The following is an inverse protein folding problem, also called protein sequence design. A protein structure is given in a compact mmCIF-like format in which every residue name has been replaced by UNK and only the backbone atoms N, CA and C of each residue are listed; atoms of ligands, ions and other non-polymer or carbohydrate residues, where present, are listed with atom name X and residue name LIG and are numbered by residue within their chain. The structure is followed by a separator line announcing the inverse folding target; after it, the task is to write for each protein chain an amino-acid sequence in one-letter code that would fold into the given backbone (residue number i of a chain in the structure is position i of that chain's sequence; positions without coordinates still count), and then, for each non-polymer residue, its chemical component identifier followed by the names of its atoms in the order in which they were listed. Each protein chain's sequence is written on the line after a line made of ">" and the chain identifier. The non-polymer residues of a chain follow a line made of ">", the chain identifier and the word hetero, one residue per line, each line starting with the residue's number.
data_IF_112013736037
#
_entry.id   IF_112013736037
#
_cell.length_a   1.000
_cell.length_b   1.000
_cell.length_c   1.000
_cell.angle_alpha   90.00
_cell.angle_beta   90.00
_cell.angle_gamma   90.00
#
_symmetry.space_group_name_H-M   'P 1'
#
loop_
_entity.id
_entity.type
_entity.pdbx_description
1 polymer ?
#
# COMPACT_ATOMS: atom_id res chain seq x y z
N UNK A 1 11.26 30.84 -42.11
CA UNK A 1 9.68 30.20 -42.37
C UNK A 1 10.23 28.68 -43.28
N UNK A 2 10.30 27.55 -42.14
CA UNK A 2 9.72 27.19 -40.68
C UNK A 2 10.69 25.93 -40.80
N UNK A 3 11.38 25.77 -39.87
CA UNK A 3 12.04 24.45 -39.74
C UNK A 3 11.39 23.64 -38.80
N UNK A 4 9.99 22.84 -39.23
CA UNK A 4 9.70 21.77 -38.67
C UNK A 4 10.52 20.88 -37.84
N UNK A 5 10.57 20.66 -36.59
CA UNK A 5 11.63 19.83 -35.76
C UNK A 5 10.59 18.62 -35.76
N UNK A 6 11.21 17.32 -36.74
CA UNK A 6 10.57 16.44 -36.55
C UNK A 6 11.57 15.19 -35.78
N UNK A 7 12.24 15.43 -34.89
CA UNK A 7 12.53 15.04 -34.08
C UNK A 7 12.82 14.49 -32.24
N UNK A 8 12.01 13.74 -32.11
CA UNK A 8 12.11 13.06 -30.96
C UNK A 8 11.03 12.34 -31.07
N UNK A 9 11.44 10.91 -31.71
CA UNK A 9 10.38 9.95 -31.19
C UNK A 9 11.03 8.89 -29.89
N UNK A 10 9.82 8.77 -28.84
CA UNK A 10 10.12 8.08 -27.62
C UNK A 10 11.12 6.72 -27.52
N UNK A 11 11.93 6.78 -26.93
CA UNK A 11 12.63 5.55 -26.82
C UNK A 11 12.13 3.94 -26.74
N UNK A 12 12.08 3.42 -27.80
CA UNK A 12 11.54 2.09 -27.38
C UNK A 12 12.66 1.31 -26.93
N UNK A 13 13.11 1.20 -25.79
CA UNK A 13 13.66 -0.12 -24.97
C UNK A 13 13.57 -1.01 -25.74
N UNK A 14 14.32 -1.45 -26.06
CA UNK A 14 13.89 -3.65 -26.67
C UNK A 14 13.03 -4.32 -25.26
N UNK A 15 12.09 -4.69 -25.50
CA UNK A 15 11.74 -5.67 -24.18
C UNK A 15 12.75 -6.83 -24.17
N UNK A 16 12.80 -7.31 -22.67
CA UNK A 16 13.02 -8.41 -22.68
C UNK A 16 12.87 -9.57 -22.89
N UNK A 17 12.98 -10.59 -23.74
CA UNK A 17 12.23 -11.85 -23.81
C UNK A 17 11.18 -12.62 -22.94
N UNK A 18 11.65 -11.95 -21.52
CA UNK A 18 10.91 -12.56 -20.60
C UNK A 18 10.05 -11.76 -20.46
N UNK A 19 10.26 -10.45 -20.17
CA UNK A 19 8.96 -9.21 -20.27
C UNK A 19 7.89 -9.61 -21.58
N UNK A 20 8.13 -9.81 -22.56
CA UNK A 20 7.18 -10.26 -23.79
C UNK A 20 6.44 -11.41 -23.35
N UNK A 21 7.05 -12.49 -22.90
CA UNK A 21 6.20 -13.72 -22.78
C UNK A 21 5.43 -13.32 -21.58
N UNK A 22 5.67 -12.78 -20.21
CA UNK A 22 4.64 -12.65 -19.18
C UNK A 22 3.31 -11.60 -19.84
N UNK A 23 3.58 -10.75 -20.62
CA UNK A 23 3.00 -10.16 -21.35
C UNK A 23 1.79 -10.64 -22.10
N UNK A 24 2.22 -11.77 -23.26
CA UNK A 24 1.49 -12.73 -23.97
C UNK A 24 0.79 -13.56 -23.46
N UNK A 25 1.78 -14.15 -22.01
CA UNK A 25 0.84 -14.98 -21.63
C UNK A 25 -0.63 -14.44 -20.98
N UNK A 26 -0.30 -13.69 -20.12
CA UNK A 26 -1.29 -12.88 -19.54
C UNK A 26 -2.62 -12.48 -20.19
N UNK A 27 -2.72 -11.73 -21.60
CA UNK A 27 -2.98 -11.71 -22.78
C UNK A 27 -3.88 -12.84 -23.05
N UNK A 28 -3.20 -14.01 -23.39
CA UNK A 28 -3.91 -15.22 -23.38
C UNK A 28 -4.99 -16.16 -22.51
N UNK A 29 -4.74 -15.47 -21.39
CA UNK A 29 -5.53 -15.59 -20.07
C UNK A 29 -6.95 -14.66 -20.20
N UNK A 30 -6.78 -13.88 -21.20
CA UNK A 30 -7.59 -12.45 -21.00
C UNK A 30 -7.47 -11.59 -19.70
N UNK A 31 -6.15 -11.57 -18.78
CA UNK A 31 -5.70 -10.88 -17.76
C UNK A 31 -4.89 -9.16 -18.18
N UNK A 32 -4.82 -8.57 -17.45
CA UNK A 32 -4.49 -7.59 -17.29
C UNK A 32 -2.68 -8.06 -16.91
N UNK A 33 -1.31 -7.80 -17.74
CA UNK A 33 0.04 -8.14 -17.43
C UNK A 33 0.09 -7.38 -16.19
N UNK A 34 1.02 -8.48 -15.77
CA UNK A 34 1.12 -7.58 -13.90
C UNK A 34 2.70 -6.70 -14.49
N UNK A 35 3.34 -6.53 -15.70
CA UNK A 35 4.20 -6.02 -16.03
C UNK A 35 4.73 -5.23 -17.81
N UNK A 36 5.06 -4.80 -18.04
CA UNK A 36 5.00 -4.04 -19.06
C UNK A 36 3.68 -3.49 -20.18
N UNK A 37 2.52 -2.82 -19.04
CA UNK A 37 2.07 -2.05 -19.23
C UNK A 37 1.93 -0.87 -20.21
N UNK A 38 3.18 -0.47 -20.07
CA UNK A 38 3.64 0.72 -21.14
C UNK A 38 3.83 0.35 -22.44
N UNK A 39 3.67 -0.93 -22.36
CA UNK A 39 4.17 -0.96 -24.30
C UNK A 39 2.65 -1.29 -24.50
N UNK A 40 1.86 -1.36 -23.99
CA UNK A 40 0.01 -2.19 -24.12
C UNK A 40 -1.06 -0.77 -23.91
N UNK A 41 -0.49 0.17 -22.97
CA UNK A 41 -1.52 1.46 -22.98
C UNK A 41 -1.09 2.46 -24.18
N UNK A 42 -2.50 2.43 -24.72
CA UNK A 42 -2.71 3.11 -25.83
C UNK A 42 -4.02 3.95 -25.38
N UNK A 43 -3.77 5.48 -25.38
CA UNK A 43 -5.00 6.04 -24.89
C UNK A 43 -5.39 6.52 -23.47
N UNK A 44 -4.26 5.99 -22.93
CA UNK A 44 -4.16 6.48 -21.18
C UNK A 44 -3.51 7.25 -21.14
N UNK A 45 -2.62 8.24 -21.92
CA UNK A 45 -1.32 8.86 -21.55
C UNK A 45 -1.56 10.49 -21.44
N UNK A 46 -3.15 10.51 -21.59
CA UNK A 46 -4.12 12.24 -20.99
C UNK A 46 -4.30 11.93 -19.51
N UNK A 47 -4.29 10.65 -18.81
CA UNK A 47 -4.30 10.50 -17.63
C UNK A 47 -3.16 11.06 -16.70
N UNK A 48 -2.06 10.85 -17.73
CA UNK A 48 -0.56 10.75 -16.79
C UNK A 48 -0.35 11.88 -16.12
N UNK A 49 -0.60 13.37 -16.60
CA UNK A 49 -0.30 14.41 -16.13
C UNK A 49 -1.16 14.76 -14.59
N UNK A 50 -2.39 14.84 -14.66
CA UNK A 50 -3.74 14.45 -13.47
C UNK A 50 -3.17 12.98 -12.56
N UNK A 51 -2.53 12.34 -12.85
CA UNK A 51 -2.07 11.33 -11.62
C UNK A 51 -0.67 11.82 -11.12
N UNK A 52 0.47 12.10 -11.85
CA UNK A 52 1.84 12.46 -11.70
C UNK A 52 1.62 14.00 -10.58
N UNK A 53 0.83 14.72 -10.85
CA UNK A 53 0.21 15.82 -9.58
C UNK A 53 -0.38 15.34 -8.44
N UNK A 54 -1.00 14.55 -8.79
CA UNK A 54 -1.76 13.44 -7.22
C UNK A 54 -0.91 12.98 -6.70
N UNK A 55 0.01 12.12 -7.56
CA UNK A 55 1.21 11.69 -6.96
C UNK A 55 2.23 12.28 -5.89
N UNK A 56 2.57 13.44 -6.42
CA UNK A 56 3.64 14.14 -6.14
C UNK A 56 2.32 14.95 -4.89
N UNK A 57 1.44 15.83 -5.09
CA UNK A 57 1.08 15.83 -3.81
C UNK A 57 0.59 14.95 -2.44
N UNK A 58 0.27 13.72 -3.16
CA UNK A 58 0.22 12.44 -1.62
C UNK A 58 2.20 12.67 -1.10
N UNK A 59 2.87 12.67 -2.01
CA UNK A 59 4.20 12.55 -1.80
C UNK A 59 4.59 13.74 -0.82
N UNK A 60 3.65 15.09 -0.89
CA UNK A 60 4.29 15.87 0.08
C UNK A 60 2.93 15.56 0.94
N UNK A 61 2.59 14.82 1.44
CA UNK A 61 2.21 14.14 2.55
C UNK A 61 0.15 14.44 2.51
N UNK A 62 -0.41 14.93 1.72
CA UNK A 62 -1.69 14.93 1.07
C UNK A 62 -2.38 13.68 1.23
N UNK A 63 -3.88 13.61 1.57
CA UNK A 63 -4.89 12.03 1.63
C UNK A 63 -5.03 12.46 0.35
N UNK A 64 -5.28 11.45 -0.73
CA UNK A 64 -6.02 11.95 -2.06
C UNK A 64 -7.20 10.41 -2.34
N UNK A 65 -8.01 10.68 -2.60
CA UNK A 65 -9.01 9.83 -3.63
C UNK A 65 -9.24 10.08 -4.74
N UNK A 66 -9.63 8.83 -5.43
CA UNK A 66 -9.90 8.73 -6.72
C UNK A 66 -10.76 7.96 -7.37
N UNK A 67 -11.95 7.98 -8.22
CA UNK A 67 -12.16 6.81 -7.94
C UNK A 67 -12.22 6.65 -9.95
N UNK A 68 -12.40 5.43 -10.81
CA UNK A 68 -12.18 5.13 -11.77
C UNK A 68 -13.76 4.52 -12.47
N UNK A 69 -14.72 5.08 -12.62
CA UNK A 69 -15.84 4.83 -13.41
C UNK A 69 -15.84 4.86 -15.02
N UNK A 70 -16.88 3.47 -15.39
CA UNK A 70 -16.82 3.21 -16.47
C UNK A 70 -17.51 1.92 -16.55
N UNK A 71 -18.27 1.29 -17.78
CA UNK A 71 -18.90 0.22 -18.07
C UNK A 71 -17.93 -1.02 -18.08
N UNK A 72 -18.71 -1.85 -17.60
CA UNK A 72 -17.89 -3.38 -17.64
C UNK A 72 -17.07 -3.64 -19.06
N UNK A 73 -15.63 -3.75 -19.21
CA UNK A 73 -14.94 -4.03 -20.22
C UNK A 73 -14.56 -2.70 -20.83
N UNK A 74 -14.69 -1.68 -19.94
CA UNK A 74 -14.14 -0.01 -20.51
C UNK A 74 -12.72 -0.30 -19.95
N UNK A 75 -11.81 -1.02 -19.79
CA UNK A 75 -10.63 -0.80 -19.04
C UNK A 75 -10.06 -0.27 -17.80
N UNK A 76 -11.29 -0.51 -16.94
CA UNK A 76 -11.06 0.35 -15.54
C UNK A 76 -9.77 -0.74 -14.91
N UNK A 77 -9.75 -2.01 -14.65
CA UNK A 77 -8.65 -2.94 -14.15
C UNK A 77 -7.47 -2.39 -14.94
N UNK A 78 -7.40 -2.05 -16.63
CA UNK A 78 -5.91 -1.59 -17.24
C UNK A 78 -5.47 -0.56 -16.50
N UNK A 79 -6.42 0.37 -16.44
CA UNK A 79 -6.33 1.93 -16.18
C UNK A 79 -5.54 2.09 -14.75
N UNK A 80 -6.11 1.28 -13.78
CA UNK A 80 -5.97 1.37 -12.30
C UNK A 80 -4.60 0.49 -12.45
N UNK A 81 -4.18 -0.80 -13.09
CA UNK A 81 -2.94 -1.30 -13.01
C UNK A 81 -2.07 -0.54 -13.96
N UNK A 82 -2.08 0.66 -14.64
CA UNK A 82 -0.99 1.80 -14.94
C UNK A 82 -0.95 2.85 -14.04
N UNK A 83 -2.08 3.18 -13.84
CA UNK A 83 -1.97 4.00 -12.20
C UNK A 83 -0.95 3.32 -10.91
N UNK A 84 -0.54 2.14 -10.79
CA UNK A 84 -0.07 1.16 -10.40
C UNK A 84 1.43 1.27 -10.52
N UNK A 85 1.60 1.45 -11.74
CA UNK A 85 3.26 1.39 -12.63
C UNK A 85 3.30 2.92 -12.44
N UNK A 86 2.76 3.88 -12.73
CA UNK A 86 3.39 4.94 -12.22
C UNK A 86 3.51 4.97 -11.07
N UNK A 87 2.67 4.91 -10.48
CA UNK A 87 3.12 5.02 -8.26
C UNK A 87 4.33 4.14 -8.37
N UNK A 88 4.35 3.18 -8.59
CA UNK A 88 5.98 2.24 -8.26
C UNK A 88 7.22 3.10 -9.06
N UNK A 89 6.87 3.90 -10.01
CA UNK A 89 8.18 4.44 -10.91
C UNK A 89 8.32 5.78 -9.96
N UNK A 90 7.03 6.59 -9.45
CA UNK A 90 7.63 7.27 -8.28
C UNK A 90 7.95 7.02 -6.96
N UNK A 91 8.36 5.95 -6.81
CA UNK A 91 8.55 5.56 -5.91
C UNK A 91 7.63 5.17 -4.51
N UNK A 92 6.51 4.96 -4.76
CA UNK A 92 5.25 4.65 -3.63
C UNK A 92 5.65 3.01 -3.85
N UNK A 93 4.87 2.65 -2.48
CA UNK A 93 4.66 1.38 -2.02
C UNK A 93 2.67 1.22 -2.81
N UNK A 94 2.77 -0.15 -3.25
CA UNK A 94 1.05 -0.36 -3.89
C UNK A 94 1.05 -1.59 -3.68
N UNK A 95 -0.69 -1.35 -3.17
CA UNK A 95 -1.35 -2.42 -2.67
C UNK A 95 -2.88 -2.61 -3.54
N UNK A 96 -2.99 -3.55 -4.43
CA UNK A 96 -4.82 -3.98 -4.36
C UNK A 96 -5.19 -4.81 -3.90
N UNK A 97 -6.78 -4.31 -3.18
CA UNK A 97 -7.57 -5.25 -2.74
C UNK A 97 -8.50 -5.23 -3.43
N UNK A 98 -8.65 -6.56 -3.48
CA UNK A 98 -10.30 -7.11 -4.15
C UNK A 98 -11.53 -7.39 -3.00
N UNK A 99 -12.37 -6.47 -3.73
CA UNK A 99 -13.75 -6.18 -2.16
C UNK A 99 -14.49 -7.47 -2.60
N UNK A 100 -14.68 -7.93 -2.10
CA UNK A 100 -16.11 -9.04 -1.62
C UNK A 100 -16.62 -8.95 -0.66
N UNK A 101 -17.97 -10.02 -0.40
CA UNK A 101 -19.11 -10.28 0.41
C UNK A 101 -18.65 -10.52 1.82
N UNK A 102 -17.47 -12.18 1.38
CA UNK A 102 -17.21 -13.26 1.81
C UNK A 102 -15.72 -12.65 2.16
N UNK A 103 -14.99 -11.96 1.54
CA UNK A 103 -13.37 -12.78 2.02
C UNK A 103 -12.92 -11.21 2.66
N UNK A 104 -13.38 -10.23 1.98
CA UNK A 104 -13.21 -8.81 1.87
C UNK A 104 -14.04 -7.65 2.62
N UNK A 105 -15.09 -7.78 3.18
CA UNK A 105 -15.88 -6.59 3.41
C UNK A 105 -15.45 -5.28 3.72
N UNK A 106 -15.55 -4.30 2.49
CA UNK A 106 -15.56 -3.18 3.14
C UNK A 106 -15.23 -2.46 4.21
N UNK A 107 -16.75 -3.04 5.14
CA UNK A 107 -17.16 -2.70 6.46
C UNK A 107 -16.51 -3.49 7.47
N UNK A 108 -15.28 -4.26 7.12
CA UNK A 108 -14.53 -4.56 8.04
C UNK A 108 -12.95 -4.25 7.93
N UNK A 109 -12.50 -2.62 7.97
CA UNK A 109 -11.58 -2.49 7.67
C UNK A 109 -10.00 -3.08 7.82
N UNK A 110 -9.92 -3.86 9.57
CA UNK A 110 -9.17 -4.64 9.58
C UNK A 110 -8.87 -6.12 8.57
N UNK A 111 -9.92 -6.47 7.74
CA UNK A 111 -9.66 -7.69 6.95
C UNK A 111 -9.27 -6.80 5.26
N UNK A 112 -9.26 -5.54 4.86
CA UNK A 112 -9.10 -4.18 4.08
C UNK A 112 -7.55 -4.02 4.37
N UNK A 113 -7.40 -4.29 5.58
CA UNK A 113 -5.58 -3.69 6.27
C UNK A 113 -5.05 -5.20 6.05
N UNK A 114 -5.37 -5.86 6.20
CA UNK A 114 -4.93 -7.53 6.14
C UNK A 114 -4.53 -7.73 4.74
N UNK A 115 -5.49 -7.38 3.42
CA UNK A 115 -5.21 -7.77 2.69
C UNK A 115 -4.10 -7.02 2.14
N UNK A 116 -4.56 -5.31 2.15
CA UNK A 116 -3.27 -4.36 1.95
C UNK A 116 -2.13 -4.77 2.11
N UNK A 117 -1.80 -5.67 3.53
CA UNK A 117 0.06 -5.76 3.75
C UNK A 117 0.33 -7.20 2.85
N UNK A 118 -0.70 -7.85 2.94
CA UNK A 118 -0.38 -9.46 1.96
C UNK A 118 -0.09 -8.88 0.75
N UNK A 119 -0.76 -8.15 -0.30
CA UNK A 119 -0.49 -7.97 -1.68
C UNK A 119 0.60 -6.57 -1.51
N UNK A 120 0.73 -6.00 -0.63
CA UNK A 120 1.78 -5.05 -0.93
C UNK A 120 3.31 -5.75 -1.18
N UNK A 121 3.37 -4.12 -2.56
CA UNK A 121 4.01 -4.73 -3.41
C UNK A 121 5.26 -3.19 -3.51
N UNK A 122 6.30 -3.31 -3.62
CA UNK A 122 7.43 -2.12 -3.96
C UNK A 122 8.30 -2.11 -4.79
N UNK A 123 9.07 -1.29 -5.42
CA UNK A 123 9.74 -2.06 -7.16
C UNK A 123 10.99 -3.04 -6.16
N UNK A 124 11.56 -2.47 -4.92
CA UNK A 124 12.23 -3.92 -4.35
C UNK A 124 11.80 -5.14 -4.31
N UNK A 125 11.06 -4.90 -3.97
CA UNK A 125 9.85 -6.07 -4.02
C UNK A 125 8.61 -6.54 -4.27
N UNK A 126 8.30 -6.86 -5.57
CA UNK A 126 7.63 -7.14 -6.19
C UNK A 126 6.53 -7.86 -6.03
N UNK A 127 6.60 -8.37 -4.75
CA UNK A 127 5.54 -9.22 -4.10
C UNK A 127 5.78 -9.55 -2.64
N UNK A 128 4.64 -9.27 -1.33
CA UNK A 128 4.50 -9.52 -0.33
C UNK A 128 5.81 -8.87 0.41
N UNK A 129 6.15 -7.54 0.15
CA UNK A 129 6.78 -6.60 0.25
C UNK A 129 6.83 -6.58 1.88
N UNK A 130 5.97 -6.35 2.30
CA UNK A 130 5.45 -6.03 4.24
C UNK A 130 6.83 -5.86 5.03
N UNK A 131 7.48 -7.32 4.74
CA UNK A 131 8.73 -7.79 5.64
C UNK A 131 9.69 -6.67 5.56
N UNK A 132 10.10 -6.71 4.33
CA UNK A 132 11.12 -5.69 3.91
C UNK A 132 11.20 -5.04 4.23
N UNK A 133 10.19 -4.18 3.92
CA UNK A 133 9.78 -2.76 4.44
C UNK A 133 10.07 -2.34 6.18
N UNK A 134 9.42 -3.50 6.88
CA UNK A 134 10.08 -3.23 8.09
C UNK A 134 11.31 -3.17 8.59
N UNK A 135 12.21 -4.14 7.42
CA UNK A 135 13.61 -4.01 7.67
C UNK A 135 14.20 -3.16 7.37
N UNK A 136 13.45 -2.64 5.88
CA UNK A 136 14.02 -1.59 5.33
C UNK A 136 14.12 -0.21 6.25
N UNK A 137 12.88 -0.10 7.18
CA UNK A 137 12.92 1.09 7.96
C UNK A 137 13.65 0.92 9.62
N UNK A 138 13.80 -0.03 9.84
CA UNK A 138 14.70 -0.55 10.65
C UNK A 138 16.09 0.11 10.26
N UNK A 139 16.61 -0.37 8.86
CA UNK A 139 17.77 -0.05 8.77
C UNK A 139 18.04 1.12 8.98
N UNK A 140 16.89 2.25 8.16
CA UNK A 140 16.92 3.59 8.00
C UNK A 140 16.82 4.10 9.35
N UNK A 141 15.92 3.92 10.06
CA UNK A 141 16.40 4.29 11.65
C UNK A 141 17.84 4.09 12.38
N UNK A 142 18.43 3.24 12.23
CA UNK A 142 20.08 2.53 12.77
C UNK A 142 21.00 3.99 11.90
N UNK A 143 20.42 4.20 11.06
CA UNK A 143 21.53 4.81 9.76
C UNK A 143 21.33 6.07 10.48
N UNK A 144 20.13 6.48 10.49
CA UNK A 144 19.75 8.21 11.06
C UNK A 144 20.37 8.25 12.63
N UNK A 145 19.91 7.11 13.38
CA UNK A 145 20.55 7.43 14.79
C UNK A 145 22.20 7.85 14.71
N UNK A 146 22.86 6.99 14.22
CA UNK A 146 24.33 6.64 13.83
C UNK A 146 24.98 8.34 13.14
N UNK A 147 24.17 8.66 12.30
CA UNK A 147 24.55 10.04 11.50
C UNK A 147 24.41 11.41 12.62
N UNK A 148 23.31 10.99 13.14
CA UNK A 148 22.95 12.03 14.62
C UNK A 148 23.04 11.96 15.39
N UNK A 149 23.93 10.56 15.96
CA UNK A 149 24.62 10.67 16.95
C UNK A 149 23.51 10.30 18.14
N UNK A 150 22.27 9.74 18.12
CA UNK A 150 21.28 10.05 18.80
C UNK A 150 21.14 8.15 19.04
N UNK A 151 20.01 8.55 20.27
CA UNK A 151 19.61 7.03 21.13
C UNK A 151 18.71 6.89 20.01
N UNK A 152 18.94 5.65 19.69
CA UNK A 152 17.76 5.09 18.67
C UNK A 152 16.33 4.48 18.68
N UNK A 153 16.19 3.88 20.22
CA UNK A 153 14.82 4.35 20.57
C UNK A 153 14.12 5.25 21.10
N UNK A 154 15.27 6.56 21.29
CA UNK A 154 14.10 7.87 21.27
C UNK A 154 14.11 8.15 19.84
N UNK A 155 14.48 7.76 18.87
CA UNK A 155 13.86 8.13 17.67
C UNK A 155 13.39 7.46 17.03
N UNK A 156 12.84 6.36 17.36
CA UNK A 156 11.42 5.49 17.26
C UNK A 156 10.52 5.72 17.67
N UNK A 157 10.62 6.28 19.31
CA UNK A 157 9.28 6.60 19.59
C UNK A 157 8.70 8.60 19.26
N UNK A 158 9.84 9.06 18.78
CA UNK A 158 9.44 10.55 18.24
C UNK A 158 9.00 10.21 16.79
N UNK A 159 9.87 8.65 15.61
CA UNK A 159 8.70 8.80 14.74
C UNK A 159 7.47 8.15 14.58
N UNK A 160 7.56 7.35 16.03
CA UNK A 160 6.33 6.44 16.05
C UNK A 160 5.13 7.17 16.89
N UNK A 161 5.57 8.64 17.36
CA UNK A 161 4.96 9.51 18.20
C UNK A 161 3.08 10.02 17.64
N UNK A 162 2.93 9.93 17.08
CA UNK A 162 1.82 10.41 15.97
C UNK A 162 1.25 9.44 15.67
N UNK A 163 1.60 8.07 15.40
CA UNK A 163 1.13 6.57 15.51
C UNK A 163 0.83 6.18 16.76
N UNK A 164 1.69 6.37 17.88
CA UNK A 164 1.07 5.88 19.36
C UNK A 164 0.04 6.82 19.60
N UNK A 165 -0.45 7.93 19.53
CA UNK A 165 -1.67 8.51 19.55
C UNK A 165 -2.92 8.06 19.36
N UNK A 166 -2.60 7.18 18.29
CA UNK A 166 -4.18 6.35 17.43
C UNK A 166 -4.33 5.08 17.50
N UNK A 167 -2.90 4.40 17.71
CA UNK A 167 -2.62 2.67 17.82
C UNK A 167 -1.26 2.59 18.25
N UNK A 168 -1.44 2.49 20.20
CA UNK A 168 -0.37 2.55 20.56
C UNK A 168 -0.07 1.27 20.97
N UNK A 169 -0.58 -0.19 20.60
CA UNK A 169 -0.11 -1.25 20.08
C UNK A 169 0.85 -1.28 19.07
N UNK A 170 0.58 -0.56 17.85
CA UNK A 170 1.69 -0.66 16.60
C UNK A 170 3.00 -0.51 16.81
N UNK A 171 3.17 0.72 17.32
CA UNK A 171 4.91 0.85 17.72
C UNK A 171 5.17 -0.06 18.70
N UNK A 172 4.12 -0.75 19.78
CA UNK A 172 4.69 -1.64 20.61
C UNK A 172 5.12 -3.34 20.53
N UNK A 173 4.04 -3.50 19.17
CA UNK A 173 4.54 -4.47 18.31
C UNK A 173 5.71 -4.46 18.07
N UNK A 174 5.73 -3.61 16.65
CA UNK A 174 6.90 -2.88 15.72
C UNK A 174 8.79 -2.94 16.91
N UNK A 175 8.98 -2.45 17.68
CA UNK A 175 9.54 -2.62 19.29
C UNK A 175 9.39 -3.96 19.36
N UNK A 176 8.70 -4.58 19.38
CA UNK A 176 9.07 -6.05 19.81
C UNK A 176 9.33 -6.54 18.79
N UNK A 177 9.13 -6.51 17.44
CA UNK A 177 9.64 -6.74 15.90
C UNK A 177 11.34 -6.80 16.37
N UNK A 178 11.56 -5.85 16.06
CA UNK A 178 13.31 -5.12 16.31
C UNK A 178 13.83 -5.98 17.03
N UNK A 179 13.61 -6.13 18.69
CA UNK A 179 14.04 -6.54 19.14
C UNK A 179 14.14 -8.00 18.95
N UNK A 180 12.69 -8.70 18.49
CA UNK A 180 13.23 -9.71 17.80
C UNK A 180 14.46 -10.35 16.57
N UNK A 181 14.29 -9.54 16.27
CA UNK A 181 15.76 -9.29 15.10
C UNK A 181 16.74 -9.09 15.51
N UNK A 182 16.90 -8.34 16.53
CA UNK A 182 18.19 -8.18 17.17
C UNK A 182 18.99 -9.81 17.93
N UNK A 183 17.74 -10.50 17.96
CA UNK A 183 18.04 -11.40 19.61
C UNK A 183 18.12 -12.34 18.42
N UNK A 184 18.37 -12.70 17.07
CA UNK A 184 18.47 -13.58 16.02
C UNK A 184 17.06 -14.35 15.85
N UNK A 185 15.85 -14.12 16.85
CA UNK A 185 14.89 -14.94 17.07
C UNK A 185 13.46 -14.92 15.94
N UNK A 186 14.22 -15.42 14.77
CA UNK A 186 13.32 -15.44 13.31
C UNK A 186 11.72 -16.28 13.84
N UNK A 187 11.30 -16.89 14.59
CA UNK A 187 10.17 -17.40 15.08
C UNK A 187 9.19 -15.69 15.37
N UNK A 188 9.40 -15.28 16.39
CA UNK A 188 9.14 -14.21 17.08
C UNK A 188 8.75 -13.42 16.13
N UNK A 189 9.68 -12.76 15.90
CA UNK A 189 9.64 -11.69 14.30
C UNK A 189 9.23 -11.97 13.51
N UNK A 190 8.78 -13.06 12.90
CA UNK A 190 8.09 -13.78 11.87
C UNK A 190 6.66 -13.81 12.44
N UNK A 191 6.34 -13.93 13.65
CA UNK A 191 4.81 -14.11 14.15
C UNK A 191 4.58 -12.40 14.40
N UNK A 192 4.99 -11.63 14.70
CA UNK A 192 5.29 -10.23 15.07
C UNK A 192 5.21 -9.46 13.68
N UNK A 193 5.79 -9.64 12.86
CA UNK A 193 5.74 -8.81 11.36
C UNK A 193 3.96 -9.17 10.99
N UNK A 194 3.32 -10.79 10.69
CA UNK A 194 2.49 -11.44 10.41
C UNK A 194 1.16 -11.01 11.61
N UNK A 195 1.49 -10.38 12.93
CA UNK A 195 0.73 -9.78 13.92
C UNK A 195 0.30 -8.42 12.82
N UNK A 196 1.54 -7.55 13.12
CA UNK A 196 1.46 -6.85 12.51
C UNK A 196 0.70 -6.51 11.26
N UNK A 197 0.79 -7.52 10.24
CA UNK A 197 0.00 -7.43 9.29
C UNK A 197 -1.36 -7.63 9.24
N UNK A 198 -1.98 -7.85 10.64
CA UNK A 198 -3.44 -8.17 10.60
C UNK A 198 -4.08 -9.18 10.71
N UNK A 199 -2.55 -10.53 11.00
CA UNK A 199 -2.90 -11.82 11.04
C UNK A 199 -3.64 -12.27 12.17
N UNK A 200 -4.74 -13.22 12.11
CA UNK A 200 -5.35 -12.96 13.33
C UNK A 200 -5.03 -14.49 14.17
N UNK A 201 -4.06 -15.43 13.68
CA UNK A 201 -4.13 -17.00 13.80
C UNK A 201 -2.49 -16.62 14.54
N UNK A 202 -1.86 -15.55 15.13
CA UNK A 202 -0.47 -15.66 15.74
C UNK A 202 -0.53 -16.07 17.02
N UNK A 203 0.59 -17.23 17.42
CA UNK A 203 0.48 -17.44 18.74
C UNK A 203 0.67 -16.75 20.27
N UNK A 204 0.67 -17.51 21.11
CA UNK A 204 0.33 -16.50 22.56
C UNK A 204 1.67 -15.76 23.05
N UNK A 205 2.42 -16.75 22.65
CA UNK A 205 4.03 -16.45 22.61
C UNK A 205 4.48 -15.62 22.10
N UNK A 206 4.42 -15.44 20.67
CA UNK A 206 4.87 -14.20 20.30
C UNK A 206 3.92 -12.73 20.42
N UNK A 207 2.79 -12.73 20.72
CA UNK A 207 2.28 -11.52 21.78
C UNK A 207 2.69 -11.44 22.86
N UNK A 208 2.33 -12.38 23.88
CA UNK A 208 3.89 -11.92 24.83
C UNK A 208 4.53 -11.19 24.98
N UNK A 209 5.86 -11.88 23.88
CA UNK A 209 7.18 -11.51 24.14
C UNK A 209 6.95 -9.90 23.94
N UNK A 210 6.22 -9.52 22.63
CA UNK A 210 5.74 -8.21 22.80
C UNK A 210 5.10 -6.85 23.44
N UNK A 211 4.32 -7.74 24.20
CA UNK A 211 3.53 -7.32 25.64
C UNK A 211 1.89 -7.06 24.82
N UNK A 212 1.53 -7.68 23.81
CA UNK A 212 0.22 -7.23 23.39
C UNK A 212 -0.88 -7.97 23.79
N UNK A 213 -1.96 -7.26 23.54
CA UNK A 213 -3.22 -7.42 24.45
C UNK A 213 -4.24 -7.69 23.29
N UNK A 214 -5.01 -8.64 22.45
CA UNK A 214 -6.14 -8.55 22.15
C UNK A 214 -5.34 -8.83 20.65
N UNK A 215 -6.70 -8.48 19.76
CA UNK A 215 -5.77 -8.68 18.26
C UNK A 215 -6.96 -7.50 17.66
N UNK A 216 -6.64 -6.91 16.30
CA UNK A 216 -7.02 -6.43 15.39
C UNK A 216 -8.35 -6.35 15.47
N UNK A 217 -8.57 -5.06 15.36
CA UNK A 217 -9.68 -4.73 15.13
C UNK A 217 -10.49 -3.58 14.16
N UNK A 218 -11.90 -3.01 14.00
CA UNK A 218 -12.03 -2.29 12.73
C UNK A 218 -11.34 -1.07 13.40
N UNK A 219 -11.64 -0.83 14.89
CA UNK A 219 -11.47 0.64 15.31
C UNK A 219 -9.73 0.62 15.62
N UNK A 220 -9.18 -0.39 15.22
CA UNK A 220 -7.28 -0.30 15.57
C UNK A 220 -6.82 -0.06 14.01
N UNK A 221 -7.58 -0.52 13.14
CA UNK A 221 -6.86 -0.55 11.67
C UNK A 221 -7.12 0.47 11.08
N UNK A 222 -7.70 1.43 11.60
CA UNK A 222 -7.66 3.36 10.81
C UNK A 222 -6.02 3.33 11.22
N UNK A 223 -5.61 3.12 12.39
CA UNK A 223 -4.69 3.40 12.97
C UNK A 223 -3.03 2.77 12.42
N UNK A 224 -3.74 1.24 12.07
CA UNK A 224 -2.88 0.40 11.93
C UNK A 224 -2.23 0.55 10.48
N UNK A 225 -3.33 1.37 9.78
CA UNK A 225 -2.85 1.85 8.42
C UNK A 225 -2.14 3.08 8.32
N UNK A 226 -2.11 4.01 9.22
CA UNK A 226 -1.18 5.24 9.27
C UNK A 226 0.02 4.43 9.86
N UNK A 227 -0.05 3.49 10.76
CA UNK A 227 1.15 3.05 11.15
C UNK A 227 1.94 2.71 10.22
N UNK A 228 1.37 1.76 9.32
CA UNK A 228 1.64 1.03 7.79
C UNK A 228 2.60 2.27 6.83
N UNK A 229 1.64 3.65 6.97
CA UNK A 229 2.16 4.47 5.97
C UNK A 229 3.56 5.35 6.17
N UNK A 230 3.46 5.30 7.77
CA UNK A 230 4.64 6.36 8.31
C UNK A 230 5.86 5.20 8.08
N UNK A 231 5.59 3.73 8.39
CA UNK A 231 6.40 2.93 8.44
C UNK A 231 7.18 2.83 6.58
N UNK A 232 6.53 3.08 5.74
CA UNK A 232 6.67 3.21 4.65
C UNK A 232 7.34 4.25 3.93
N UNK A 233 7.25 5.28 4.91
CA UNK A 233 7.96 6.69 3.98
C UNK A 233 9.11 6.77 5.07
N UNK A 234 9.41 6.24 6.16
CA UNK A 234 10.46 6.05 7.06
C UNK A 234 11.72 4.74 5.96
N UNK A 235 11.03 3.99 5.51
CA UNK A 235 11.50 2.89 4.93
C UNK A 235 11.81 3.59 3.52
N UNK A 236 11.96 4.74 2.81
CA UNK A 236 11.87 5.90 1.91
C UNK A 236 11.19 5.82 0.71
N UNK A 237 10.11 5.07 0.78
CA UNK A 237 8.74 5.18 -0.21
C UNK A 237 7.83 6.33 0.33
N UNK A 238 7.69 7.05 -1.11
CA UNK A 238 6.69 8.66 -0.99
C UNK A 238 5.72 7.90 -0.36
N UNK A 239 5.19 7.37 -0.27
CA UNK A 239 3.77 7.33 0.28
C UNK A 239 3.00 5.92 -0.08
N UNK A 240 1.38 5.76 0.07
CA UNK A 240 1.01 4.24 -0.48
C UNK A 240 -0.41 4.69 -1.36
N UNK A 241 0.04 4.08 -2.71
CA UNK A 241 -1.31 3.90 -3.27
C UNK A 241 -2.16 2.10 -3.20
N UNK A 242 -3.18 2.66 -2.67
CA UNK A 242 -4.26 1.65 -1.87
C UNK A 242 -5.05 1.67 -3.40
N UNK A 243 -5.34 0.06 -3.77
CA UNK A 243 -6.50 0.17 -5.12
C UNK A 243 -7.52 -0.44 -4.52
N UNK A 244 -8.87 -0.10 -4.35
CA UNK A 244 -9.82 -1.17 -4.15
C UNK A 244 -10.32 -1.90 -5.30
N UNK A 245 -10.25 -2.78 -5.48
CA UNK A 245 -10.85 -3.30 -6.98
C UNK A 245 -12.45 -3.72 -6.47
N UNK A 246 -13.08 -4.60 -7.74
CA UNK A 246 -14.32 -4.84 -7.79
C UNK A 246 -15.65 -3.78 -6.38
N UNK A 247 -15.23 -2.59 -6.25
CA UNK A 247 -16.35 -2.14 -5.22
C UNK A 247 -17.45 -1.83 -6.16
N UNK A 248 -17.75 -2.21 -7.33
CA UNK A 248 -19.51 -2.11 -7.94
C UNK A 248 -19.67 -3.34 -7.24
N UNK A 249 -19.08 -4.45 -7.44
CA UNK A 249 -20.18 -5.82 -6.27
C UNK A 249 -20.52 -5.40 -5.41
N UNK A 250 -20.50 -3.99 -4.30
CA UNK A 250 -20.92 -3.54 -3.59
C UNK A 250 -22.92 -3.78 -3.82
N UNK A 251 -22.97 -3.24 -5.04
CA UNK A 251 -24.54 -3.25 -5.45
C UNK A 251 -25.09 -4.21 -5.54
N UNK A 252 -25.03 -5.52 -5.74
CA UNK A 252 -25.27 -7.01 -5.84
C UNK A 252 -25.06 -7.70 -4.38
N UNK A 253 -24.68 -6.72 -3.24
CA UNK A 253 -24.79 -7.44 -1.85
C UNK A 253 -26.18 -7.59 -1.41
N UNK A 254 -26.43 -7.96 -0.38
CA UNK A 254 -27.85 -7.42 0.38
C UNK A 254 -28.05 -6.08 0.75
N UNK A 255 -28.82 -5.72 1.25
CA UNK A 255 -29.75 -4.30 1.60
C UNK A 255 -28.46 -3.74 2.89
N UNK A 256 -28.38 -4.08 3.82
CA UNK A 256 -28.09 -3.82 5.15
C UNK A 256 -26.16 -4.08 5.25
N UNK A 257 -25.93 -5.19 4.49
CA UNK A 257 -24.36 -5.14 3.93
C UNK A 257 -24.12 -3.96 3.41
N UNK A 258 -24.88 -3.94 2.35
CA UNK A 258 -24.16 -2.33 1.04
C UNK A 258 -24.46 -1.43 2.23
N UNK A 259 -25.58 -1.02 2.93
CA UNK A 259 -25.40 0.32 3.47
C UNK A 259 -24.20 0.27 4.19
N UNK A 260 -24.12 -0.54 5.42
CA UNK A 260 -22.86 -0.61 5.96
C UNK A 260 -21.35 -0.01 5.37
N UNK A 261 -21.09 -0.62 4.03
CA UNK A 261 -20.56 -0.80 3.64
C UNK A 261 -19.95 0.72 2.41
N UNK A 262 -21.09 0.99 2.11
CA UNK A 262 -20.93 2.39 1.76
C UNK A 262 -20.83 3.08 3.06
N UNK A 263 -21.45 3.31 3.86
CA UNK A 263 -20.99 4.23 5.39
C UNK A 263 -19.71 3.44 5.56
N UNK A 264 -18.75 3.05 5.74
CA UNK A 264 -17.80 2.70 5.83
C UNK A 264 -16.59 3.10 4.80
N UNK A 265 -17.08 3.06 3.29
CA UNK A 265 -16.38 3.95 2.65
C UNK A 265 -16.54 5.64 2.52
N UNK A 266 -18.08 6.34 2.62
CA UNK A 266 -18.25 7.52 3.15
C UNK A 266 -17.46 7.84 4.57
N UNK A 267 -17.03 7.60 5.21
CA UNK A 267 -15.99 7.60 6.70
C UNK A 267 -14.88 7.44 6.12
N UNK A 268 -14.34 6.29 5.91
CA UNK A 268 -13.17 6.82 5.41
C UNK A 268 -12.60 7.82 4.44
N UNK A 269 -13.83 8.15 3.22
CA UNK A 269 -13.42 9.32 2.59
C UNK A 269 -13.12 11.17 3.10
N UNK A 270 -14.28 10.83 4.41
CA UNK A 270 -14.18 11.79 4.93
C UNK A 270 -12.93 11.96 5.94
N UNK A 271 -12.46 11.00 6.39
CA UNK A 271 -10.76 10.65 7.43
C UNK A 271 -9.80 11.58 6.49
N UNK A 272 -9.69 10.38 4.96
CA UNK A 272 -8.63 11.02 3.62
C UNK A 272 -8.71 12.84 3.78
N UNK A 273 -10.16 13.34 3.37
CA UNK A 273 -10.46 14.33 3.44
C UNK A 273 -9.84 15.55 4.45
N UNK A 274 -9.59 14.66 5.43
CA UNK A 274 -9.21 15.80 6.94
C UNK A 274 -8.05 15.25 7.49
N UNK A 275 -7.17 14.87 6.12
CA UNK A 275 -5.60 14.64 6.32
C UNK A 275 -5.15 13.87 7.45
N UNK A 276 -6.17 12.49 7.80
CA UNK A 276 -6.06 11.49 8.28
C UNK A 276 -5.12 10.66 8.21
N UNK A 277 -4.53 10.34 6.85
CA UNK A 277 -4.16 9.21 6.37
C UNK A 277 -2.80 10.32 5.35
N UNK A 278 -2.05 10.85 6.06
CA UNK A 278 -0.99 11.78 5.20
C UNK A 278 0.53 10.90 4.52
N UNK A 279 0.23 10.62 2.92
CA UNK A 279 0.58 9.98 2.14
C UNK A 279 0.06 9.10 1.53
N UNK A 280 -1.34 8.75 1.73
CA UNK A 280 -2.39 7.47 1.06
C UNK A 280 -2.76 8.22 -0.12
N UNK A 281 -2.62 7.62 -1.33
CA UNK A 281 -3.65 7.95 -2.58
C UNK A 281 -4.76 6.56 -2.29
N UNK A 282 -6.24 6.57 -1.61
CA UNK A 282 -7.06 5.60 -2.38
C UNK A 282 -7.23 5.95 -4.01
N UNK A 283 -7.36 4.51 -4.21
CA UNK A 283 -7.87 4.29 -5.56
C UNK A 283 -9.15 3.11 -5.99
#
# INVERSE_FOLDING_TARGET
>A
MGRHNDAQRTHRHGLSPVRRRNILSALRRGTVPADGLDQLAVGLDYLAPVIDDELTSVAAGAGMFKAIRGEYGSGKTFASRWIEQRAMEAGFAVAEVQISETDTPLHKLETVYRRTTEELRTTASPTRAFRDVLDAWLATVDMDAETAGRDRDELIEERLGSVAQVAPVFPLALRGYLRAVEEDNTEIADGLAAWLGGQGNVSSTVKRYAGIKGELDKFTATGFLRGLIEVLRGAGQSGLLLVLDEVETLQRMRTDTREKSLNALRQWLDEISNDRYPGLYLL
#
